data_IF_473003060452
#
_entry.id   IF_473003060452
#
_cell.length_a   1.000
_cell.length_b   1.000
_cell.length_c   1.000
_cell.angle_alpha   90.00
_cell.angle_beta   90.00
_cell.angle_gamma   90.00
#
_symmetry.space_group_name_H-M   'P 1'
#
loop_
_entity.id
_entity.type
_entity.pdbx_description
1 polymer ?
#
# COMPACT_ATOMS: atom_id res chain seq x y z
N UNK A 1 -1.61 14.64 2.18
CA UNK A 1 -1.89 13.13 2.16
C UNK A 1 -3.21 13.57 1.58
N UNK A 2 -3.20 12.27 0.26
CA UNK A 2 -4.42 12.53 -0.26
C UNK A 2 -4.64 10.87 0.26
N UNK A 3 -6.31 11.00 0.57
CA UNK A 3 -7.06 9.66 1.18
C UNK A 3 -7.93 9.62 -0.04
N UNK A 4 -8.29 7.77 0.20
CA UNK A 4 -8.93 7.43 -1.25
C UNK A 4 -9.87 6.31 -0.39
N UNK A 5 -11.07 6.14 -0.67
CA UNK A 5 -12.01 4.73 -0.54
C UNK A 5 -12.31 3.82 -1.82
N UNK A 6 -12.10 2.73 -1.36
CA UNK A 6 -12.15 1.68 -2.59
C UNK A 6 -13.11 1.17 -2.65
N UNK A 7 -14.13 1.08 -3.36
CA UNK A 7 -15.34 0.71 -2.79
C UNK A 7 -15.85 -0.31 -3.93
N UNK A 8 -16.17 -1.51 -3.27
CA UNK A 8 -16.72 -2.40 -3.81
C UNK A 8 -18.29 -2.54 -4.56
N UNK A 9 -17.97 -2.23 -5.81
CA UNK A 9 -19.69 -2.35 -6.79
C UNK A 9 -19.86 -3.57 -7.22
N UNK A 10 -20.81 -3.81 -7.96
CA UNK A 10 -21.28 -4.68 -9.25
C UNK A 10 -20.60 -4.31 -10.08
N UNK A 11 -20.78 -3.24 -10.35
CA UNK A 11 -19.74 -2.83 -11.52
C UNK A 11 -18.46 -2.61 -11.84
N UNK A 12 -17.96 -3.09 -10.61
CA UNK A 12 -16.37 -3.07 -10.15
C UNK A 12 -15.79 -2.53 -9.25
N UNK A 13 -14.65 -1.94 -9.45
CA UNK A 13 -14.16 -1.34 -8.33
C UNK A 13 -14.35 -0.09 -8.25
N UNK A 14 -14.76 1.27 -7.50
CA UNK A 14 -14.79 3.00 -7.42
C UNK A 14 -13.83 3.30 -6.39
N UNK A 15 -12.84 4.52 -6.69
CA UNK A 15 -11.80 4.75 -5.75
C UNK A 15 -12.87 6.57 -5.79
N UNK A 16 -12.97 6.96 -4.35
CA UNK A 16 -13.78 7.67 -4.38
C UNK A 16 -12.34 8.40 -3.42
N UNK A 17 -11.79 9.62 -3.62
CA UNK A 17 -11.45 10.72 -3.21
C UNK A 17 -12.06 10.71 -1.23
N UNK A 18 -11.87 11.34 -0.31
CA UNK A 18 -11.77 11.64 1.00
C UNK A 18 -11.51 13.40 0.68
N UNK A 19 -12.39 13.95 0.70
CA UNK A 19 -12.05 15.22 1.10
C UNK A 19 -13.11 16.04 1.41
N UNK A 20 -12.34 16.89 2.35
CA UNK A 20 -13.15 17.73 4.02
C UNK A 20 -12.69 16.94 5.21
N UNK A 21 -13.69 17.76 5.73
CA UNK A 21 -13.53 17.40 7.24
C UNK A 21 -14.87 15.83 7.56
N UNK A 22 -15.35 15.57 6.69
CA UNK A 22 -16.29 14.81 7.20
C UNK A 22 -17.16 14.46 5.70
N UNK A 23 -17.14 12.68 5.77
CA UNK A 23 -17.47 11.85 4.55
C UNK A 23 -18.72 10.65 4.99
N UNK A 24 -19.70 10.68 4.43
CA UNK A 24 -21.15 10.01 4.73
C UNK A 24 -21.34 8.38 3.58
N UNK A 25 -21.04 7.55 4.16
CA UNK A 25 -21.47 6.44 3.57
C UNK A 25 -22.96 5.32 4.24
N UNK A 26 -23.54 5.14 2.73
CA UNK A 26 -24.94 4.43 3.10
C UNK A 26 -25.98 4.55 1.97
N UNK A 27 -26.55 3.85 1.98
CA UNK A 27 -27.81 3.50 0.89
C UNK A 27 -28.11 4.72 0.49
N UNK A 28 -28.61 6.23 0.92
CA UNK A 28 -29.24 7.24 0.41
C UNK A 28 -28.61 7.79 -0.50
N UNK A 29 -28.43 8.08 -1.81
CA UNK A 29 -28.11 8.80 -2.73
C UNK A 29 -27.32 10.24 -2.35
N UNK A 30 -28.06 10.78 -0.96
CA UNK A 30 -27.49 12.07 -0.41
C UNK A 30 -26.11 11.68 -0.04
N UNK A 31 -25.63 10.37 0.45
CA UNK A 31 -24.49 10.34 0.96
C UNK A 31 -23.37 10.35 -0.17
N UNK A 32 -22.39 11.21 0.24
CA UNK A 32 -20.75 11.22 -0.71
C UNK A 32 -20.89 9.78 -1.12
N UNK A 33 -20.98 8.79 -0.52
CA UNK A 33 -20.36 7.02 -0.79
C UNK A 33 -22.03 6.65 -0.47
N UNK A 34 -22.37 6.75 -2.07
CA UNK A 34 -23.48 6.09 -1.85
C UNK A 34 -23.64 5.08 -2.38
N UNK A 35 -24.23 3.77 -1.61
CA UNK A 35 -24.03 2.58 -1.76
C UNK A 35 -25.68 1.82 -2.21
N UNK A 36 -26.15 2.64 -2.91
CA UNK A 36 -27.94 2.25 -3.43
C UNK A 36 -27.94 0.85 -3.84
N UNK A 37 -26.89 -0.23 -4.30
CA UNK A 37 -26.84 -1.73 -5.18
C UNK A 37 -27.29 -2.60 -3.82
N UNK A 38 -26.66 -1.75 -2.16
CA UNK A 38 -26.43 -2.90 -1.10
C UNK A 38 -28.13 -2.03 -0.56
N UNK A 39 -29.08 -3.30 -0.37
CA UNK A 39 -30.19 -3.04 0.44
C UNK A 39 -29.98 -3.81 2.12
N UNK A 40 -28.63 -4.15 2.27
CA UNK A 40 -28.26 -4.67 3.56
C UNK A 40 -27.50 -3.56 4.60
N UNK A 41 -27.15 -2.32 3.67
CA UNK A 41 -26.65 -0.94 4.34
C UNK A 41 -27.83 -0.10 4.36
N UNK A 42 -27.70 0.84 5.49
CA UNK A 42 -28.16 1.38 6.25
C UNK A 42 -28.82 3.39 5.35
N UNK A 43 -29.57 3.78 4.88
CA UNK A 43 -29.92 4.99 4.76
C UNK A 43 -28.51 6.11 4.95
N UNK A 44 -28.30 6.24 6.49
CA UNK A 44 -26.91 6.33 6.37
C UNK A 44 -26.29 5.27 7.43
N UNK A 45 -25.25 5.18 7.29
CA UNK A 45 -24.56 3.53 8.00
C UNK A 45 -23.01 4.09 8.70
N UNK A 46 -22.07 4.23 8.01
CA UNK A 46 -20.88 4.72 9.04
C UNK A 46 -21.09 6.48 8.20
N UNK A 47 -20.18 7.08 8.51
CA UNK A 47 -19.45 8.18 8.95
C UNK A 47 -17.74 8.18 8.98
N UNK A 48 -16.99 8.52 7.91
CA UNK A 48 -15.32 9.01 7.81
C UNK A 48 -15.69 10.34 8.59
N UNK A 49 -14.71 10.66 9.50
CA UNK A 49 -14.39 12.19 9.85
C UNK A 49 -12.75 11.75 9.55
N UNK A 50 -12.39 12.99 9.61
CA UNK A 50 -10.82 13.43 9.38
C UNK A 50 -10.39 14.47 10.84
N UNK A 51 -9.41 13.37 11.76
CA UNK A 51 -9.25 14.51 12.81
C UNK A 51 -8.17 15.30 12.56
N UNK A 52 -7.49 15.33 11.39
CA UNK A 52 -6.38 16.38 10.73
C UNK A 52 -5.14 15.86 10.74
N UNK A 53 -5.00 14.25 11.41
CA UNK A 53 -3.80 13.49 11.74
C UNK A 53 -3.98 11.94 10.86
N UNK A 54 -5.44 12.06 10.79
CA UNK A 54 -5.91 10.73 10.71
C UNK A 54 -6.99 10.50 10.11
N UNK A 55 -7.69 9.92 9.49
CA UNK A 55 -9.39 9.79 9.09
C UNK A 55 -9.73 8.11 10.14
N UNK A 56 -10.74 8.49 10.79
CA UNK A 56 -11.63 7.95 11.47
C UNK A 56 -13.13 7.33 11.21
N UNK A 57 -13.63 6.05 11.59
CA UNK A 57 -14.89 5.44 10.89
C UNK A 57 -15.84 4.99 12.29
N UNK A 58 -16.83 5.51 12.32
CA UNK A 58 -17.69 5.27 13.60
C UNK A 58 -19.29 4.66 12.49
N UNK A 59 -19.88 3.93 13.10
CA UNK A 59 -21.04 3.94 12.74
C UNK A 59 -22.17 4.40 13.05
N UNK A 60 -23.24 4.20 12.30
CA UNK A 60 -24.53 5.56 12.54
C UNK A 60 -25.62 4.75 13.32
N UNK A 61 -25.47 3.68 14.01
CA UNK A 61 -26.14 3.17 14.40
C UNK A 61 -27.16 1.78 13.34
N UNK A 62 -26.39 1.20 12.19
CA UNK A 62 -26.67 0.61 11.02
C UNK A 62 -27.16 -0.54 11.69
N UNK A 63 -28.06 -0.98 10.37
CA UNK A 63 -28.81 -2.43 11.02
C UNK A 63 -28.05 -3.48 11.15
N UNK A 64 -26.73 -3.78 10.47
CA UNK A 64 -26.02 -4.90 10.42
C UNK A 64 -24.42 -4.73 11.01
N UNK A 65 -23.77 -3.40 11.20
CA UNK A 65 -23.24 -2.77 11.82
C UNK A 65 -22.24 -2.68 10.79
N UNK A 66 -21.15 -1.90 11.09
CA UNK A 66 -19.93 -1.15 10.51
C UNK A 66 -18.80 -2.53 10.88
N UNK A 67 -17.71 -3.31 10.18
CA UNK A 67 -16.47 -3.72 10.62
C UNK A 67 -15.41 -3.32 9.96
N UNK A 68 -14.54 -3.58 10.82
CA UNK A 68 -13.11 -3.24 10.20
C UNK A 68 -12.59 -4.32 10.44
N UNK A 69 -11.48 -4.24 9.36
CA UNK A 69 -11.26 -5.98 9.40
C UNK A 69 -11.17 -7.03 9.58
N UNK A 70 -12.96 -7.20 9.32
CA UNK A 70 -13.33 -8.64 9.87
C UNK A 70 -14.25 -8.31 11.78
N UNK A 71 -13.55 -7.25 12.43
CA UNK A 71 -14.22 -6.87 13.53
C UNK A 71 -15.35 -5.79 13.31
N UNK A 72 -16.50 -6.38 14.51
CA UNK A 72 -17.56 -5.25 14.66
C UNK A 72 -17.25 -3.97 15.23
N UNK A 73 -17.16 -2.87 14.41
CA UNK A 73 -16.87 -1.74 15.29
C UNK A 73 -18.01 -1.31 16.28
N UNK A 74 -17.52 -1.10 17.70
CA UNK A 74 -19.11 -0.26 18.72
C UNK A 74 -18.63 1.10 19.36
N UNK A 75 -17.65 1.48 19.02
CA UNK A 75 -16.90 3.17 18.84
C UNK A 75 -16.19 3.41 17.93
N UNK A 76 -16.01 4.61 17.65
CA UNK A 76 -14.65 5.09 17.17
C UNK A 76 -13.96 4.49 16.56
N UNK A 77 -13.12 4.21 15.68
CA UNK A 77 -11.95 3.77 14.81
C UNK A 77 -10.98 4.74 13.86
N UNK A 78 -9.64 4.70 14.60
CA UNK A 78 -9.00 5.41 13.73
C UNK A 78 -8.41 4.41 12.62
N UNK A 79 -8.49 4.61 11.14
CA UNK A 79 -8.11 4.00 10.51
C UNK A 79 -6.72 4.33 9.77
N UNK A 80 -6.38 3.04 9.04
CA UNK A 80 -4.64 3.00 8.74
C UNK A 80 -4.77 2.68 7.04
N UNK A 81 -3.85 2.75 6.30
CA UNK A 81 -3.75 2.86 4.96
C UNK A 81 -3.71 1.06 4.81
N UNK A 82 -4.74 0.46 3.76
CA UNK A 82 -4.94 -0.65 3.30
C UNK A 82 -6.12 -1.32 4.52
N UNK A 83 -6.96 -0.41 5.27
CA UNK A 83 -7.76 -1.18 6.17
C UNK A 83 -9.12 -1.35 5.49
N UNK A 84 -9.86 -2.89 5.61
CA UNK A 84 -10.56 -3.05 4.97
C UNK A 84 -12.05 -2.83 5.81
N UNK A 85 -13.14 -2.10 5.44
CA UNK A 85 -14.88 -1.62 5.96
C UNK A 85 -15.22 -2.65 5.15
N UNK A 86 -15.75 -2.96 6.41
CA UNK A 86 -17.44 -3.89 5.71
C UNK A 86 -18.39 -3.09 6.21
N UNK A 87 -19.74 -2.85 5.49
CA UNK A 87 -20.85 -2.13 5.76
C UNK A 87 -21.89 -3.01 4.64
N UNK A 88 -22.71 -3.61 5.50
CA UNK A 88 -23.27 -4.51 4.95
C UNK A 88 -22.51 -5.90 4.15
N UNK A 89 -22.92 -6.37 2.99
CA UNK A 89 -22.42 -6.59 1.69
C UNK A 89 -21.07 -5.95 1.24
N UNK A 90 -21.21 -4.60 1.05
CA UNK A 90 -20.31 -3.77 0.65
C UNK A 90 -18.34 -3.99 0.79
N UNK A 91 -17.56 -4.25 0.55
CA UNK A 91 -16.38 -4.12 0.82
C UNK A 91 -15.52 -2.72 0.46
N UNK A 92 -15.38 -2.25 1.29
CA UNK A 92 -14.63 -0.89 1.02
C UNK A 92 -13.21 -0.86 1.88
N UNK A 93 -12.09 -0.31 0.78
CA UNK A 93 -10.52 -0.06 1.22
C UNK A 93 -10.28 1.05 1.64
N UNK A 94 -9.74 1.90 2.71
CA UNK A 94 -8.90 2.90 3.00
C UNK A 94 -7.83 3.04 2.34
N UNK A 95 -7.33 3.95 1.77
CA UNK A 95 -5.72 4.29 1.63
C UNK A 95 -5.84 5.73 1.49
N UNK A 96 -4.56 5.81 2.64
CA UNK A 96 -3.96 6.84 2.52
C UNK A 96 -2.65 7.21 2.10
N UNK A 97 -2.25 7.68 1.23
CA UNK A 97 -1.27 8.34 0.28
C UNK A 97 -0.63 9.09 0.61
N UNK A 98 0.45 9.12 1.74
CA UNK A 98 1.36 9.71 2.00
C UNK A 98 1.96 10.40 0.82
N UNK A 99 1.73 11.67 0.97
CA UNK A 99 2.80 12.45 -0.37
C UNK A 99 3.81 12.79 0.36
N UNK A 100 4.99 11.81 -0.16
CA UNK A 100 6.13 12.07 0.06
C UNK A 100 6.60 13.07 -1.42
N UNK A 101 6.64 14.27 -1.17
CA UNK A 101 6.88 15.26 -1.84
C UNK A 101 7.68 15.07 -3.26
N UNK A 102 7.22 14.62 -3.77
CA UNK A 102 8.16 15.49 -5.33
C UNK A 102 7.52 14.88 -6.42
N UNK A 103 7.11 15.67 -7.25
CA UNK A 103 6.61 15.28 -9.20
C UNK A 103 5.10 15.68 -9.31
N UNK A 104 4.70 17.12 -9.16
CA UNK A 104 4.10 17.74 -10.34
C UNK A 104 4.27 17.22 -11.50
N UNK A 105 3.67 16.24 -12.60
CA UNK A 105 3.31 16.72 -13.71
C UNK A 105 1.73 15.77 -14.11
N UNK A 106 0.98 16.67 -14.38
CA UNK A 106 -0.11 16.22 -16.02
C UNK A 106 -1.12 15.33 -15.16
N UNK A 107 -2.06 15.92 -15.97
CA UNK A 107 -3.51 15.52 -16.31
C UNK A 107 -3.31 14.77 -17.42
N UNK A 108 -3.29 13.38 -17.20
CA UNK A 108 -3.60 12.26 -18.30
C UNK A 108 -4.37 10.87 -17.97
N UNK A 109 -5.50 10.35 -18.46
CA UNK A 109 -5.88 9.51 -17.81
C UNK A 109 -5.36 8.13 -18.18
N UNK A 110 -4.41 7.50 -16.86
CA UNK A 110 -4.00 6.52 -16.46
C UNK A 110 -4.95 5.70 -16.32
N UNK A 111 -5.48 4.46 -16.84
CA UNK A 111 -5.88 3.38 -16.81
C UNK A 111 -5.28 2.33 -15.83
N UNK A 112 -5.48 1.90 -14.92
CA UNK A 112 -4.73 0.74 -14.11
C UNK A 112 -3.72 -0.25 -14.61
N UNK A 113 -2.71 0.42 -14.73
CA UNK A 113 -1.50 -0.16 -14.93
C UNK A 113 -1.18 -1.48 -14.10
N UNK A 114 -1.69 -2.72 -15.07
CA UNK A 114 -1.15 -4.17 -13.82
C UNK A 114 0.10 -3.69 -13.36
N UNK A 115 0.17 -5.27 -12.46
CA UNK A 115 1.56 -4.98 -11.53
C UNK A 115 2.00 -5.35 -11.80
N UNK A 116 3.26 -4.59 -13.22
CA UNK A 116 4.10 -5.14 -13.76
C UNK A 116 5.01 -6.23 -12.99
N UNK A 117 4.34 -7.78 -13.39
CA UNK A 117 5.17 -9.06 -13.14
C UNK A 117 6.37 -8.49 -12.53
N UNK A 118 7.40 -9.27 -12.05
CA UNK A 118 8.55 -8.78 -11.39
C UNK A 118 9.38 -9.29 -12.56
N UNK A 119 10.47 -8.74 -12.72
CA UNK A 119 11.61 -8.44 -14.11
C UNK A 119 11.81 -10.49 -13.84
N UNK A 120 12.26 -11.33 -15.10
CA UNK A 120 13.36 -11.94 -14.75
C UNK A 120 14.63 -11.92 -13.72
N UNK A 121 14.65 -12.85 -13.01
CA UNK A 121 16.01 -12.44 -11.94
C UNK A 121 16.71 -13.94 -11.95
N UNK A 122 18.19 -13.49 -11.88
CA UNK A 122 19.06 -14.58 -12.05
C UNK A 122 19.76 -15.07 -10.83
N UNK A 123 19.70 -16.36 -10.02
CA UNK A 123 19.92 -16.43 -8.71
C UNK A 123 20.43 -15.02 -7.96
N UNK A 124 21.57 -14.79 -8.60
CA UNK A 124 22.41 -14.15 -8.09
C UNK A 124 21.96 -12.64 -7.69
N UNK A 125 21.05 -12.20 -8.87
CA UNK A 125 20.82 -10.72 -8.62
C UNK A 125 19.45 -10.49 -7.87
N UNK A 126 19.02 -12.32 -7.32
CA UNK A 126 17.75 -12.38 -6.11
C UNK A 126 18.62 -12.53 -5.20
N UNK A 127 19.75 -12.70 -4.92
CA UNK A 127 20.54 -12.89 -3.79
C UNK A 127 21.14 -11.74 -2.81
N UNK A 128 21.23 -10.70 -4.13
CA UNK A 128 21.60 -9.10 -3.88
C UNK A 128 20.40 -8.64 -3.37
N UNK A 129 19.35 -8.73 -3.68
CA UNK A 129 17.41 -8.24 -3.27
C UNK A 129 17.28 -8.42 -2.15
N UNK A 130 17.90 -9.96 -1.47
CA UNK A 130 17.63 -10.70 -0.24
C UNK A 130 17.77 -9.97 0.63
N UNK A 131 19.57 -9.72 0.60
CA UNK A 131 20.42 -8.88 0.92
C UNK A 131 20.12 -7.90 1.75
N UNK A 132 19.93 -7.04 0.03
CA UNK A 132 19.39 -5.53 0.73
C UNK A 132 18.03 -5.11 0.81
N UNK A 133 17.17 -5.96 0.90
CA UNK A 133 15.56 -5.56 2.01
C UNK A 133 15.41 -6.46 3.12
N UNK A 134 16.64 -7.45 3.29
CA UNK A 134 16.91 -7.95 4.41
C UNK A 134 16.43 -6.96 6.27
N UNK A 135 17.48 -5.86 6.09
CA UNK A 135 17.47 -4.64 7.18
C UNK A 135 15.24 -3.93 7.40
N UNK A 136 15.06 -4.31 6.04
CA UNK A 136 13.26 -3.75 5.86
C UNK A 136 12.54 -4.59 7.18
N UNK A 137 12.64 -5.84 7.09
CA UNK A 137 12.09 -6.44 8.16
C UNK A 137 12.60 -6.55 10.00
N UNK A 138 13.62 -5.53 9.94
CA UNK A 138 14.08 -5.71 11.43
C UNK A 138 13.44 -4.66 12.03
N UNK A 139 12.84 -4.72 13.79
CA UNK A 139 12.37 -4.07 14.09
C UNK A 139 13.31 -2.82 14.70
N UNK A 140 13.84 -1.74 13.37
CA UNK A 140 14.32 -0.85 13.40
C UNK A 140 13.10 0.19 13.42
N UNK A 141 13.14 1.32 13.49
CA UNK A 141 12.43 2.68 13.29
C UNK A 141 12.51 3.13 12.54
N UNK A 142 13.44 3.39 11.53
CA UNK A 142 13.66 3.87 10.32
C UNK A 142 14.73 2.60 9.35
N UNK A 143 14.68 1.56 9.10
CA UNK A 143 15.32 0.61 8.40
C UNK A 143 15.58 1.13 7.21
N UNK A 144 17.23 1.05 6.87
CA UNK A 144 17.14 1.28 5.53
C UNK A 144 17.70 -0.12 5.08
N UNK A 145 18.29 -0.03 3.71
CA UNK A 145 18.56 -1.09 2.72
C UNK A 145 19.94 -1.46 2.99
N UNK A 146 20.39 -2.23 2.89
CA UNK A 146 21.97 -2.85 3.06
C UNK A 146 22.85 -2.22 2.20
N UNK A 147 24.11 -1.46 2.72
CA UNK A 147 24.97 -0.86 2.51
C UNK A 147 25.79 -2.30 1.30
N UNK A 148 26.42 -1.78 0.14
CA UNK A 148 27.50 -2.29 -0.67
C UNK A 148 28.48 -2.74 -0.11
N UNK A 149 29.00 -2.35 1.04
CA UNK A 149 29.59 -2.73 1.83
C UNK A 149 29.66 -4.25 2.59
N UNK A 150 28.24 -4.28 3.16
CA UNK A 150 27.21 -5.54 4.13
C UNK A 150 26.89 -6.16 2.69
N UNK A 151 26.31 -5.92 1.63
CA UNK A 151 25.84 -7.21 0.75
C UNK A 151 27.28 -7.76 -0.10
N UNK A 152 28.55 -7.22 0.09
CA UNK A 152 29.77 -7.91 -0.62
C UNK A 152 30.05 -8.51 0.52
N UNK A 153 30.20 -8.33 1.93
CA UNK A 153 30.49 -9.03 2.88
C UNK A 153 29.67 -10.31 3.00
N UNK A 154 27.78 -10.25 3.26
CA UNK A 154 27.43 -11.47 3.33
C UNK A 154 27.24 -12.32 1.85
N UNK A 155 27.40 -11.92 0.68
CA UNK A 155 27.03 -12.44 -0.49
C UNK A 155 28.62 -13.22 -0.70
N UNK A 156 29.70 -12.87 0.00
CA UNK A 156 31.29 -13.06 -0.09
C UNK A 156 31.48 -12.94 -1.83
N UNK A 157 31.25 -11.80 -2.41
CA UNK A 157 31.57 -11.38 -3.42
C UNK A 157 32.72 -10.07 -3.31
N UNK A 158 33.46 -9.16 -4.39
CA UNK A 158 33.26 -7.89 -4.60
C UNK A 158 32.40 -6.52 -4.36
N UNK A 159 32.64 -5.72 -3.89
CA UNK A 159 32.17 -4.19 -3.43
C UNK A 159 31.70 -4.01 -5.26
N UNK A 160 33.07 -4.38 -5.97
CA UNK A 160 32.20 -4.07 -7.42
C UNK A 160 31.21 -5.24 -8.54
N UNK A 161 31.15 -6.54 -7.83
CA UNK A 161 30.55 -7.07 -8.42
C UNK A 161 29.04 -7.14 -7.92
N UNK A 162 28.76 -6.57 -6.38
CA UNK A 162 27.43 -5.97 -6.36
C UNK A 162 27.29 -4.74 -6.33
N UNK A 163 27.98 -4.26 -6.79
CA UNK A 163 27.45 -2.71 -7.76
C UNK A 163 27.35 -3.11 -9.27
N UNK A 164 28.09 -3.60 -9.78
CA UNK A 164 27.37 -4.92 -10.99
C UNK A 164 25.88 -5.54 -11.41
N UNK A 165 25.57 -6.23 -10.33
CA UNK A 165 24.32 -6.72 -9.97
C UNK A 165 23.28 -5.86 -9.91
N UNK A 166 23.34 -4.24 -8.49
CA UNK A 166 22.93 -3.26 -8.61
C UNK A 166 22.12 -2.93 -9.54
N UNK A 167 23.33 -2.39 -11.27
CA UNK A 167 22.72 -1.79 -11.94
C UNK A 167 21.95 -2.25 -13.18
N UNK A 168 22.79 -4.14 -13.27
CA UNK A 168 21.36 -4.83 -14.06
C UNK A 168 20.03 -4.76 -12.86
N UNK A 169 19.80 -4.48 -11.86
CA UNK A 169 18.39 -4.52 -11.11
C UNK A 169 18.35 -3.21 -11.40
N UNK A 170 18.81 -2.50 -11.07
CA UNK A 170 18.05 -0.68 -11.63
C UNK A 170 17.41 -0.97 -13.09
N UNK A 171 18.46 -1.16 -13.92
CA UNK A 171 18.22 -1.43 -15.42
C UNK A 171 16.63 -2.29 -15.43
N UNK A 172 16.69 -3.85 -14.94
CA UNK A 172 15.86 -4.25 -14.99
C UNK A 172 14.49 -4.05 -14.25
N UNK A 173 14.32 -3.06 -12.78
CA UNK A 173 13.23 -2.57 -12.51
C UNK A 173 13.12 -1.09 -13.09
N UNK A 174 14.05 -0.34 -13.98
CA UNK A 174 13.51 0.36 -14.52
C UNK A 174 13.71 2.07 -13.13
N UNK A 175 14.77 1.81 -12.54
CA UNK A 175 15.04 2.43 -11.52
C UNK A 175 15.61 3.72 -12.16
N UNK A 176 15.27 5.22 -11.46
CA UNK A 176 15.66 6.34 -12.10
C UNK A 176 16.51 6.70 -11.55
N UNK A 177 17.98 7.36 -11.86
CA UNK A 177 19.39 7.51 -11.50
C UNK A 177 18.97 8.91 -10.33
N UNK A 178 17.97 9.34 -10.33
CA UNK A 178 17.25 10.31 -9.27
C UNK A 178 17.91 10.28 -7.51
N UNK A 179 17.99 10.13 -6.26
CA UNK A 179 17.76 10.25 -5.57
C UNK A 179 18.37 9.02 -4.41
N UNK A 180 17.81 8.17 -3.95
CA UNK A 180 18.48 6.78 -3.07
C UNK A 180 17.94 5.51 -3.81
N UNK A 181 18.73 5.43 -5.26
CA UNK A 181 18.34 4.43 -5.54
C UNK A 181 18.07 2.87 -4.65
N UNK A 182 18.91 2.72 -4.20
CA UNK A 182 18.46 1.25 -3.28
C UNK A 182 17.55 1.63 -2.58
N UNK A 183 16.82 2.42 -1.91
CA UNK A 183 15.44 2.51 -1.44
C UNK A 183 14.44 2.57 -2.44
N UNK A 184 14.81 2.98 -3.79
CA UNK A 184 13.68 2.75 -4.49
C UNK A 184 13.69 1.29 -5.21
N UNK A 185 15.15 0.64 -5.67
CA UNK A 185 15.10 -0.45 -6.01
C UNK A 185 14.47 -1.52 -4.67
N UNK A 186 14.32 -1.70 -3.58
CA UNK A 186 14.36 -2.19 -2.49
C UNK A 186 12.54 -1.89 -2.37
N UNK A 187 11.70 -0.84 -2.61
CA UNK A 187 10.56 -0.64 -2.13
C UNK A 187 10.06 -0.87 -3.47
N UNK A 188 10.54 -1.37 -5.12
CA UNK A 188 10.04 -1.43 -6.07
C UNK A 188 9.61 -3.16 -6.65
N UNK A 189 11.11 -4.21 -5.69
CA UNK A 189 10.78 -5.53 -5.23
C UNK A 189 10.08 -5.80 -4.39
N UNK A 190 9.48 -5.56 -3.39
CA UNK A 190 8.41 -5.61 -2.59
C UNK A 190 7.35 -5.95 -3.25
N UNK A 191 6.78 -4.14 -3.95
CA UNK A 191 5.45 -3.75 -4.31
C UNK A 191 5.52 -4.71 -5.83
N UNK A 192 6.41 -5.28 -6.57
CA UNK A 192 6.45 -6.26 -7.57
C UNK A 192 6.50 -7.39 -7.36
N UNK A 193 7.05 -8.21 -5.66
CA UNK A 193 6.76 -9.79 -5.43
C UNK A 193 8.09 -10.02 -5.54
N UNK A 194 8.76 -9.46 -6.47
CA UNK A 194 10.04 -10.52 -6.35
C UNK A 194 11.18 -10.68 -5.15
N UNK A 195 10.67 -10.30 -3.77
CA UNK A 195 10.97 -10.73 -2.73
C UNK A 195 9.89 -10.26 -1.54
N UNK A 196 10.25 -11.56 -1.10
CA UNK A 196 8.61 -11.72 -0.32
C UNK A 196 9.05 -11.79 1.37
N UNK A 197 8.58 -11.43 1.96
CA UNK A 197 8.55 -11.17 3.68
C UNK A 197 9.10 -12.68 4.35
N UNK A 198 8.70 -13.08 3.55
CA UNK A 198 9.07 -14.74 4.12
C UNK A 198 10.23 -15.00 3.67
N UNK A 199 10.51 -14.80 2.52
CA UNK A 199 12.22 -14.99 2.13
C UNK A 199 13.31 -13.71 2.79
N UNK A 200 12.63 -12.97 3.29
CA UNK A 200 13.53 -12.20 4.04
C UNK A 200 13.58 -12.39 5.37
N UNK A 201 12.91 -13.43 6.34
CA UNK A 201 12.78 -13.33 7.51
C UNK A 201 13.45 -15.08 7.16
N UNK A 202 13.23 -15.64 6.64
CA UNK A 202 13.70 -17.42 6.51
C UNK A 202 15.09 -17.20 5.96
N UNK A 203 15.70 -17.50 7.21
CA UNK A 203 17.55 -17.40 7.46
C UNK A 203 17.88 -18.77 7.94
N UNK A 204 17.58 -19.76 7.26
CA UNK A 204 17.90 -21.13 7.75
C UNK A 204 18.32 -21.57 6.54
N UNK A 205 20.12 -21.09 6.68
CA UNK A 205 21.00 -22.08 6.19
C UNK A 205 22.11 -21.29 6.14
#
# INVERSE_FOLDING_TARGET
>A
MSCHLEVSKPSGRELIPLIGQRVTIGKASSNEVPLEHDETVSRLHAVLENLGFAWSIRDMGSRNGTYLNGERITAERVLRSKDEVRVGKTRLIFWEVRDSGEGKIDEETVMAQPVEQPPQLTRRELDVLVVLCRPLVSDDPFPEPASVKRMAGELFVTEAAVKQHLQNLYDKFAIPSEGDRRVRLANEALRRGAVTIAQLRDTSK
#
